data_IF_625992539090
#
_entry.id   IF_625992539090
#
_cell.length_a   1.000
_cell.length_b   1.000
_cell.length_c   1.000
_cell.angle_alpha   90.00
_cell.angle_beta   90.00
_cell.angle_gamma   90.00
#
_symmetry.space_group_name_H-M   'P 1'
#
loop_
_entity.id
_entity.type
_entity.pdbx_description
1 polymer ?
#
# COMPACT_ATOMS: atom_id res chain seq x y z
N UNK A 1 30.43 10.99 -25.17
CA UNK A 1 30.61 10.14 -23.93
C UNK A 1 31.01 11.38 -23.12
N UNK A 2 29.92 11.77 -22.41
CA UNK A 2 29.85 12.54 -20.96
C UNK A 2 28.25 12.60 -20.42
N UNK A 3 28.30 11.98 -19.67
CA UNK A 3 28.43 11.89 -17.88
C UNK A 3 26.82 12.62 -17.49
N UNK A 4 26.00 11.95 -17.37
CA UNK A 4 24.50 12.10 -16.77
C UNK A 4 24.20 12.22 -15.43
N UNK A 5 25.51 12.58 -14.57
CA UNK A 5 25.09 12.70 -13.13
C UNK A 5 25.45 13.78 -12.48
N UNK A 6 24.42 15.16 -13.28
CA UNK A 6 24.62 16.69 -12.68
C UNK A 6 23.11 17.21 -12.34
N UNK A 7 22.28 16.33 -12.47
CA UNK A 7 20.69 16.66 -11.53
C UNK A 7 20.39 16.19 -10.41
N UNK A 8 20.87 15.20 -10.01
CA UNK A 8 20.66 14.96 -8.63
C UNK A 8 21.03 15.08 -6.67
N UNK A 9 21.75 16.38 -7.25
CA UNK A 9 22.10 16.87 -6.04
C UNK A 9 21.85 18.46 -5.80
N UNK A 10 20.37 18.69 -6.01
CA UNK A 10 19.90 19.44 -5.27
C UNK A 10 19.20 18.75 -3.73
N UNK A 11 20.53 18.54 -3.23
CA UNK A 11 20.40 18.09 -1.68
C UNK A 11 20.20 19.51 -0.83
N UNK A 12 18.84 19.29 0.12
CA UNK A 12 17.87 20.43 0.49
C UNK A 12 18.99 20.53 2.02
N UNK A 13 19.51 21.77 2.45
CA UNK A 13 20.31 22.24 3.43
C UNK A 13 20.38 24.12 2.97
N UNK A 14 19.63 24.38 3.99
CA UNK A 14 19.72 26.01 4.98
C UNK A 14 18.87 26.63 5.38
N UNK A 15 18.72 27.39 6.45
CA UNK A 15 18.26 28.01 6.98
C UNK A 15 17.03 27.50 8.07
N UNK A 16 17.22 27.40 9.28
CA UNK A 16 17.00 27.19 10.52
C UNK A 16 17.36 27.73 11.80
N UNK A 17 17.59 28.86 11.87
CA UNK A 17 18.50 29.98 12.83
C UNK A 17 18.49 29.01 13.92
N UNK A 18 18.93 29.00 14.78
CA UNK A 18 19.31 28.66 16.02
C UNK A 18 19.87 30.04 17.27
N UNK A 19 19.04 30.14 17.62
CA UNK A 19 19.21 31.69 18.79
C UNK A 19 20.09 31.07 20.01
N UNK A 20 21.53 31.36 20.10
CA UNK A 20 22.30 30.62 21.18
C UNK A 20 21.65 31.62 22.88
N UNK A 21 22.26 30.77 23.63
CA UNK A 21 22.55 31.14 25.11
C UNK A 21 22.00 32.72 25.93
N UNK A 22 21.31 32.10 27.15
CA UNK A 22 21.46 33.05 28.11
C UNK A 22 21.33 32.19 29.27
N UNK A 23 22.70 32.32 30.09
CA UNK A 23 23.09 32.01 31.56
C UNK A 23 21.84 32.56 32.39
N UNK A 24 21.78 32.12 33.45
CA UNK A 24 21.39 32.52 34.91
C UNK A 24 20.92 31.90 35.17
N UNK A 25 20.68 31.35 36.96
CA UNK A 25 21.76 31.33 37.94
C UNK A 25 22.19 30.73 39.18
N UNK A 26 22.89 30.12 39.26
CA UNK A 26 22.90 29.03 40.54
C UNK A 26 22.88 29.57 41.68
N UNK A 27 22.08 28.96 42.35
CA UNK A 27 21.52 29.53 43.92
C UNK A 27 22.28 28.28 44.46
N UNK A 28 22.69 28.52 45.75
CA UNK A 28 23.04 27.15 46.35
C UNK A 28 22.06 26.77 47.76
N UNK A 29 21.78 25.72 47.47
CA UNK A 29 20.73 25.37 47.99
C UNK A 29 21.70 23.74 49.31
N UNK A 30 22.26 24.62 50.07
CA UNK A 30 22.45 23.86 51.14
C UNK A 30 21.53 22.43 51.71
N UNK A 31 22.16 21.42 51.04
CA UNK A 31 21.42 20.02 51.63
C UNK A 31 22.05 19.63 52.83
N UNK A 32 21.55 19.80 54.25
CA UNK A 32 21.84 19.19 55.35
C UNK A 32 21.23 17.83 55.24
N UNK A 33 22.03 17.00 54.68
CA UNK A 33 22.13 15.32 54.88
C UNK A 33 22.52 14.98 56.83
N UNK A 34 22.33 14.56 57.46
CA UNK A 34 22.87 13.99 58.70
C UNK A 34 22.62 12.35 58.10
N UNK A 35 24.10 12.22 58.03
CA UNK A 35 24.67 10.61 57.51
C UNK A 35 24.65 9.91 58.50
N UNK A 36 23.71 8.68 58.09
CA UNK A 36 23.28 7.59 58.61
C UNK A 36 23.25 6.53 57.37
N UNK A 37 24.12 5.87 57.96
CA UNK A 37 24.50 4.48 57.20
C UNK A 37 23.37 3.40 57.25
N UNK A 38 22.89 2.99 56.61
CA UNK A 38 22.28 1.60 56.66
C UNK A 38 22.32 0.93 55.48
N UNK A 39 22.74 -0.54 55.47
CA UNK A 39 23.17 -1.73 54.58
C UNK A 39 21.76 -2.26 53.87
N UNK A 40 22.35 -2.09 52.41
CA UNK A 40 21.89 -3.33 51.49
C UNK A 40 20.33 -3.69 51.72
N UNK A 41 19.62 -2.83 51.02
CA UNK A 41 18.29 -3.63 50.55
C UNK A 41 18.14 -3.35 49.12
N UNK A 42 18.48 -5.04 49.35
CA UNK A 42 18.06 -5.87 48.10
C UNK A 42 16.64 -5.14 47.31
N UNK A 43 16.49 -4.89 46.04
CA UNK A 43 14.86 -4.41 45.53
C UNK A 43 13.83 -5.86 45.73
N UNK A 44 12.83 -5.49 46.46
CA UNK A 44 11.42 -6.24 46.22
C UNK A 44 11.52 -7.00 44.64
N UNK A 45 11.49 -8.51 44.72
CA UNK A 45 10.97 -9.32 43.81
C UNK A 45 9.22 -8.84 43.84
N UNK A 46 9.35 -8.74 42.39
CA UNK A 46 7.67 -8.89 42.34
C UNK A 46 6.68 -7.70 42.03
N UNK A 47 6.96 -6.82 41.92
CA UNK A 47 5.85 -5.45 41.24
C UNK A 47 5.42 -6.50 39.95
N UNK A 48 4.28 -6.71 39.51
CA UNK A 48 3.81 -6.25 38.12
C UNK A 48 4.36 -5.16 37.54
N UNK A 49 5.44 -5.30 36.64
CA UNK A 49 5.94 -4.47 35.65
C UNK A 49 4.84 -3.84 34.86
N UNK A 50 4.59 -3.15 34.43
CA UNK A 50 3.51 -2.70 33.38
C UNK A 50 3.27 -3.49 32.57
N UNK A 51 2.56 -3.55 31.64
CA UNK A 51 2.51 -4.66 30.59
C UNK A 51 3.26 -4.30 29.41
N UNK A 52 4.70 -4.87 28.97
CA UNK A 52 5.46 -3.91 27.78
C UNK A 52 4.76 -3.75 27.12
N UNK A 53 4.69 -2.78 26.36
CA UNK A 53 3.80 -1.84 24.93
C UNK A 53 4.34 -2.78 23.89
N UNK A 54 3.30 -3.42 23.17
CA UNK A 54 3.64 -4.33 22.07
C UNK A 54 4.11 -3.65 21.12
N UNK A 55 5.22 -3.73 20.21
CA UNK A 55 5.63 -3.68 19.10
C UNK A 55 5.37 -4.27 18.04
N UNK A 56 4.21 -4.21 17.77
CA UNK A 56 3.23 -4.16 16.27
C UNK A 56 3.90 -4.27 15.25
N UNK A 57 4.73 -3.15 14.62
CA UNK A 57 5.50 -3.11 13.57
C UNK A 57 6.31 -4.48 13.04
N UNK A 58 7.32 -5.05 13.89
CA UNK A 58 8.10 -6.36 13.73
C UNK A 58 7.60 -7.32 13.66
N UNK A 59 6.05 -7.34 14.45
CA UNK A 59 5.27 -8.70 14.16
C UNK A 59 5.33 -9.23 12.86
N UNK A 60 5.73 -11.09 12.79
CA UNK A 60 5.77 -11.45 11.33
C UNK A 60 4.90 -11.09 10.61
N UNK A 61 3.62 -11.61 11.03
CA UNK A 61 2.56 -11.18 10.73
C UNK A 61 2.37 -9.68 9.99
N UNK A 62 2.41 -8.79 10.46
CA UNK A 62 2.45 -7.34 10.41
C UNK A 62 3.39 -6.96 9.34
N UNK A 63 4.70 -7.14 9.62
CA UNK A 63 5.86 -6.90 8.54
C UNK A 63 5.41 -7.42 6.89
N UNK A 64 5.05 -8.68 7.35
CA UNK A 64 4.89 -9.50 5.92
C UNK A 64 3.26 -8.97 5.03
N UNK A 65 2.63 -8.55 6.08
CA UNK A 65 1.31 -7.82 5.48
C UNK A 65 2.02 -6.62 4.62
N UNK A 66 2.71 -5.50 5.32
CA UNK A 66 3.33 -4.48 4.82
C UNK A 66 4.19 -4.94 3.94
N UNK A 67 5.13 -5.88 3.68
CA UNK A 67 5.83 -6.31 2.33
C UNK A 67 4.95 -6.58 1.31
N UNK A 68 3.93 -7.28 1.17
CA UNK A 68 2.89 -7.99 0.41
C UNK A 68 2.36 -6.44 -0.04
N UNK A 69 1.69 -5.61 0.63
CA UNK A 69 0.73 -4.02 0.50
C UNK A 69 1.85 -3.64 -0.36
N UNK A 70 3.08 -3.35 0.01
CA UNK A 70 4.24 -2.46 -0.98
C UNK A 70 4.96 -3.11 -2.22
N UNK A 71 4.33 -4.22 -2.34
CA UNK A 71 5.09 -5.35 -3.69
C UNK A 71 6.49 -5.62 -3.41
N UNK A 72 6.82 -5.23 -2.09
CA UNK A 72 8.07 -6.03 -2.04
C UNK A 72 8.17 -7.41 -1.70
N UNK A 73 9.42 -7.75 -1.72
CA UNK A 73 10.18 -9.61 -1.44
C UNK A 73 9.66 -10.11 -0.06
N UNK A 74 9.08 -10.93 0.37
CA UNK A 74 8.86 -11.31 1.11
C UNK A 74 9.13 -12.97 1.71
N UNK A 75 9.06 -13.15 2.74
CA UNK A 75 9.00 -14.79 3.01
C UNK A 75 8.03 -15.03 3.57
N UNK A 76 6.84 -16.04 3.33
CA UNK A 76 5.54 -16.20 3.07
C UNK A 76 5.50 -17.54 4.35
N UNK A 77 4.39 -17.60 5.23
CA UNK A 77 4.33 -18.62 6.00
C UNK A 77 4.71 -20.00 6.14
N UNK A 78 5.20 -20.35 5.30
CA UNK A 78 5.69 -21.82 4.90
C UNK A 78 6.79 -21.10 4.20
N UNK A 79 7.78 -20.60 4.63
CA UNK A 79 8.81 -20.46 4.53
C UNK A 79 9.57 -20.31 2.91
N UNK A 80 8.53 -20.19 1.70
CA UNK A 80 9.15 -19.75 0.40
C UNK A 80 9.56 -18.07 0.41
N UNK A 81 10.17 -17.42 -0.22
CA UNK A 81 10.26 -16.33 -0.76
C UNK A 81 9.36 -16.06 -1.79
N UNK A 82 8.89 -15.04 -1.94
CA UNK A 82 8.01 -14.44 -2.76
C UNK A 82 8.50 -13.13 -3.39
N UNK A 83 9.05 -13.18 -4.98
CA UNK A 83 9.68 -12.17 -5.42
C UNK A 83 8.58 -10.95 -5.15
N UNK A 84 9.71 -9.80 -5.72
CA UNK A 84 8.94 -8.60 -5.65
C UNK A 84 8.04 -8.07 -6.85
N UNK A 85 7.45 -7.52 -7.05
CA UNK A 85 6.16 -7.13 -7.63
C UNK A 85 7.38 -6.17 -8.76
N UNK A 86 6.80 -6.39 -10.06
CA UNK A 86 7.36 -5.89 -11.60
C UNK A 86 6.65 -5.70 -13.00
N UNK A 87 6.80 -4.37 -13.25
CA UNK A 87 6.01 -4.31 -14.56
C UNK A 87 6.69 -5.44 -15.43
N UNK A 88 5.77 -5.84 -15.91
CA UNK A 88 5.44 -7.01 -16.90
C UNK A 88 5.08 -6.97 -18.48
N UNK A 89 5.16 -7.67 -19.27
CA UNK A 89 4.87 -7.57 -20.75
C UNK A 89 4.41 -8.81 -20.84
N UNK A 90 2.83 -9.27 -20.35
CA UNK A 90 2.36 -10.40 -20.86
C UNK A 90 1.79 -11.12 -22.25
N UNK A 91 1.48 -9.49 -23.07
CA UNK A 91 1.01 -9.78 -24.48
C UNK A 91 1.80 -8.84 -25.18
N UNK A 92 2.01 -8.95 -26.49
CA UNK A 92 2.60 -8.30 -27.30
C UNK A 92 1.81 -7.22 -27.73
N UNK A 93 1.44 -6.20 -27.40
CA UNK A 93 0.92 -4.98 -27.77
C UNK A 93 1.38 -3.63 -28.04
N UNK A 94 2.66 -4.23 -28.33
CA UNK A 94 3.24 -3.23 -29.89
C UNK A 94 2.63 -3.59 -30.82
N UNK A 95 3.29 -4.66 -31.47
CA UNK A 95 2.25 -5.10 -32.42
C UNK A 95 0.86 -5.73 -32.69
N UNK A 96 0.37 -6.49 -31.49
CA UNK A 96 -1.04 -6.73 -32.01
C UNK A 96 -2.04 -6.41 -31.02
N UNK A 97 -1.78 -5.36 -30.52
CA UNK A 97 -3.16 -4.42 -30.04
C UNK A 97 -4.00 -3.13 -30.45
N UNK A 98 -5.12 -4.09 -30.52
CA UNK A 98 -6.39 -2.66 -30.81
C UNK A 98 -6.61 -1.96 -30.86
N UNK A 99 -5.82 -1.29 -29.33
CA UNK A 99 -6.13 -0.48 -28.38
C UNK A 99 -4.51 0.38 -28.16
N UNK A 100 -3.65 0.45 -29.04
CA UNK A 100 -2.31 0.71 -29.02
C UNK A 100 -1.61 1.28 -27.93
N UNK A 101 -1.81 0.33 -26.83
CA UNK A 101 -1.84 0.36 -25.61
C UNK A 101 -0.16 1.03 -25.83
N UNK A 102 0.57 0.74 -26.55
CA UNK A 102 2.33 0.97 -26.19
C UNK A 102 2.64 2.33 -26.83
N UNK A 103 1.94 3.22 -28.23
CA UNK A 103 1.63 4.31 -28.39
C UNK A 103 1.23 5.34 -27.80
N UNK A 104 0.09 4.70 -27.01
CA UNK A 104 -0.67 5.72 -25.91
C UNK A 104 0.41 6.39 -24.41
N UNK A 105 1.05 5.31 -24.05
CA UNK A 105 1.62 5.05 -22.60
C UNK A 105 2.79 4.56 -22.95
N UNK A 106 3.93 5.66 -22.34
CA UNK A 106 5.22 5.19 -22.55
C UNK A 106 5.92 4.39 -21.47
N UNK A 107 7.08 3.62 -21.25
CA UNK A 107 7.62 3.08 -20.29
C UNK A 107 7.70 3.83 -18.92
N UNK A 108 7.92 4.82 -19.14
CA UNK A 108 8.58 5.50 -18.16
C UNK A 108 6.93 6.09 -17.32
N UNK A 109 5.58 6.62 -17.67
CA UNK A 109 4.53 6.50 -17.81
C UNK A 109 4.03 5.23 -16.70
N UNK A 110 4.12 4.08 -17.08
CA UNK A 110 4.15 2.71 -17.09
C UNK A 110 5.09 2.45 -15.37
N UNK A 111 6.50 2.97 -15.50
CA UNK A 111 6.91 2.51 -13.10
C UNK A 111 6.02 3.68 -13.14
N UNK A 112 5.89 5.14 -13.47
CA UNK A 112 5.04 5.68 -12.34
C UNK A 112 3.77 5.38 -11.94
N UNK A 113 3.02 4.57 -12.61
CA UNK A 113 1.36 4.21 -12.63
C UNK A 113 1.66 2.95 -11.52
N UNK A 114 3.06 2.32 -11.95
CA UNK A 114 3.35 0.56 -11.11
C UNK A 114 3.48 1.04 -9.83
N UNK A 115 4.34 2.21 -9.62
CA UNK A 115 5.07 3.25 -8.36
C UNK A 115 4.11 3.61 -7.71
N UNK A 116 3.30 4.70 -8.39
CA UNK A 116 2.05 4.82 -8.01
C UNK A 116 1.34 3.76 -6.91
N UNK A 117 1.06 2.87 -7.64
CA UNK A 117 0.07 2.02 -6.64
C UNK A 117 0.55 1.20 -5.86
N UNK A 118 2.23 1.05 -5.74
CA UNK A 118 1.81 0.04 -5.17
C UNK A 118 2.83 0.55 -3.87
N UNK A 119 3.15 2.04 -3.94
CA UNK A 119 3.12 2.98 -2.72
C UNK A 119 2.00 3.24 -1.60
N UNK A 120 0.90 2.90 -2.74
CA UNK A 120 -0.56 3.09 -1.90
C UNK A 120 -1.07 2.19 -0.47
N UNK A 121 -2.39 2.68 -0.30
CA UNK A 121 -2.47 1.65 0.82
C UNK A 121 -3.34 0.87 0.29
N UNK A 122 -3.92 -0.28 1.11
CA UNK A 122 -5.27 -1.36 0.64
C UNK A 122 -6.62 -0.11 0.14
N UNK A 123 -6.68 0.51 0.87
CA UNK A 123 -8.27 1.65 0.44
C UNK A 123 -7.69 2.75 -0.89
N UNK A 124 -6.57 3.39 -0.54
CA UNK A 124 -5.84 4.10 -2.21
C UNK A 124 -5.91 2.80 -3.41
N UNK A 125 -5.64 1.79 -3.58
CA UNK A 125 -5.74 1.10 -4.46
C UNK A 125 -6.77 1.00 -4.80
N UNK A 126 -8.18 0.80 -3.49
CA UNK A 126 -8.89 0.46 -4.13
C UNK A 126 -9.52 1.66 -4.78
N UNK A 127 -9.79 2.76 -4.74
CA UNK A 127 -10.28 4.31 -5.29
C UNK A 127 -9.21 3.90 -6.52
N UNK A 128 -8.49 3.81 -6.44
CA UNK A 128 -7.60 3.80 -7.99
C UNK A 128 -8.23 2.72 -8.71
N UNK A 129 -8.86 1.40 -8.20
CA UNK A 129 -9.27 0.71 -9.63
C UNK A 129 -10.70 1.25 -9.55
N UNK A 130 -11.59 2.00 -8.77
CA UNK A 130 -12.70 2.81 -8.89
C UNK A 130 -12.34 3.44 -10.58
N UNK A 131 -11.82 4.42 -10.14
CA UNK A 131 -10.88 5.53 -11.17
C UNK A 131 -10.98 4.86 -12.29
N UNK A 132 -9.91 3.68 -12.24
CA UNK A 132 -9.54 3.47 -13.95
C UNK A 132 -10.25 2.02 -14.25
N UNK A 133 -10.79 1.52 -13.58
CA UNK A 133 -11.83 0.45 -14.03
C UNK A 133 -13.19 0.39 -13.54
N UNK A 134 -14.19 -0.54 -14.88
CA UNK A 134 -15.24 0.02 -14.72
C UNK A 134 -16.12 -1.37 -15.30
N UNK A 135 -16.86 -1.76 -14.92
CA UNK A 135 -17.85 -2.93 -14.51
C UNK A 135 -19.16 -3.06 -15.61
N UNK A 136 -19.48 -3.27 -16.85
CA UNK A 136 -20.48 -3.30 -17.57
C UNK A 136 -21.07 -4.73 -17.53
N UNK A 137 -22.32 -4.72 -17.78
CA UNK A 137 -23.36 -5.83 -18.48
C UNK A 137 -23.67 -6.06 -19.05
N UNK A 138 -23.42 -7.26 -19.44
CA UNK A 138 -23.85 -8.27 -21.26
C UNK A 138 -24.84 -7.59 -21.39
N UNK A 139 -25.36 -6.47 -22.41
CA UNK A 139 -25.98 -6.18 -22.85
C UNK A 139 -26.59 -7.05 -24.35
N UNK A 140 -26.24 -7.48 -24.99
CA UNK A 140 -26.64 -8.93 -25.76
C UNK A 140 -26.31 -10.28 -26.03
N UNK A 141 -27.12 -11.25 -26.03
CA UNK A 141 -26.35 -12.31 -26.19
C UNK A 141 -26.98 -12.64 -27.77
N UNK A 142 -25.90 -13.29 -28.19
CA UNK A 142 -26.36 -13.75 -29.66
C UNK A 142 -26.57 -15.35 -29.98
N UNK A 143 -26.43 -15.94 -29.00
CA UNK A 143 -26.97 -17.21 -28.55
C UNK A 143 -28.46 -16.88 -28.24
N UNK A 144 -29.54 -17.91 -29.40
CA UNK A 144 -30.75 -18.18 -29.21
C UNK A 144 -31.19 -18.90 -28.03
N UNK A 145 -30.33 -19.71 -27.07
CA UNK A 145 -30.45 -19.50 -25.74
C UNK A 145 -29.98 -18.84 -25.04
N UNK A 146 -30.98 -17.65 -24.56
CA UNK A 146 -31.32 -16.33 -23.53
C UNK A 146 -30.21 -17.25 -22.24
N UNK A 147 -29.82 -18.31 -21.79
CA UNK A 147 -29.38 -18.65 -20.49
C UNK A 147 -27.87 -19.77 -20.54
N UNK A 148 -27.52 -19.30 -21.24
CA UNK A 148 -26.39 -20.50 -21.51
C UNK A 148 -24.57 -19.71 -21.58
N UNK A 149 -24.69 -18.81 -21.17
CA UNK A 149 -23.15 -17.61 -21.29
C UNK A 149 -23.29 -17.37 -19.61
N UNK A 150 -22.15 -18.13 -19.17
CA UNK A 150 -21.60 -17.68 -18.07
C UNK A 150 -21.03 -16.69 -17.77
N UNK A 151 -20.52 -15.73 -18.89
CA UNK A 151 -20.24 -14.24 -18.76
C UNK A 151 -21.15 -13.06 -18.96
N UNK A 152 -21.37 -12.70 -17.59
CA UNK A 152 -22.62 -11.92 -17.11
C UNK A 152 -22.00 -10.63 -17.05
N UNK A 153 -21.11 -10.39 -17.09
CA UNK A 153 -20.38 -8.69 -17.09
C UNK A 153 -18.74 -8.44 -17.91
N UNK A 154 -18.54 -7.59 -18.47
CA UNK A 154 -17.16 -7.46 -19.16
C UNK A 154 -16.66 -6.22 -18.69
N UNK A 155 -15.15 -6.33 -18.07
CA UNK A 155 -14.01 -5.07 -17.46
C UNK A 155 -13.23 -4.47 -18.43
N UNK A 156 -13.87 -2.90 -18.08
CA UNK A 156 -12.97 -1.77 -18.94
C UNK A 156 -12.48 -1.20 -18.19
N UNK A 157 -10.82 -1.25 -18.60
CA UNK A 157 -9.70 -1.18 -18.40
C UNK A 157 -8.99 0.40 -18.76
N UNK A 158 -8.69 0.98 -18.31
CA UNK A 158 -8.06 3.10 -18.18
C UNK A 158 -6.73 2.61 -17.67
N UNK A 159 -6.13 3.91 -17.85
CA UNK A 159 -5.09 4.44 -17.50
C UNK A 159 -5.30 6.30 -17.63
N UNK A 160 -4.64 7.15 -16.58
CA UNK A 160 -4.57 8.51 -16.53
C UNK A 160 -3.02 8.84 -16.99
N UNK A 161 -2.84 9.26 -18.29
CA UNK A 161 -1.76 10.15 -18.19
C UNK A 161 -1.80 11.54 -18.55
N UNK A 162 -1.21 12.41 -17.90
CA UNK A 162 -1.77 14.09 -17.97
C UNK A 162 -2.93 14.10 -17.63
N UNK A 163 -3.48 13.78 -17.06
CA UNK A 163 -5.20 14.07 -16.79
C UNK A 163 -5.89 13.47 -18.09
N UNK A 164 -5.56 13.00 -19.10
CA UNK A 164 -6.37 12.19 -20.13
C UNK A 164 -6.34 10.82 -19.94
N UNK A 165 -7.67 10.39 -20.22
CA UNK A 165 -8.19 9.12 -19.82
C UNK A 165 -8.00 8.02 -21.12
N UNK A 166 -7.11 7.19 -21.06
CA UNK A 166 -6.20 6.06 -22.35
C UNK A 166 -7.18 4.72 -21.91
N UNK A 167 -7.57 4.50 -22.75
CA UNK A 167 -8.48 3.00 -23.25
C UNK A 167 -7.11 1.92 -23.48
N UNK A 168 -7.49 0.95 -22.06
CA UNK A 168 -5.96 -0.14 -23.02
C UNK A 168 -6.63 -1.64 -22.61
N UNK A 169 -6.58 -2.44 -23.23
CA UNK A 169 -6.51 -3.79 -23.22
C UNK A 169 -6.44 -4.38 -21.22
N UNK A 170 -7.07 -5.24 -21.15
CA UNK A 170 -7.07 -6.46 -19.94
C UNK A 170 -5.54 -6.67 -19.56
N UNK A 171 -4.47 -6.98 -20.78
CA UNK A 171 -3.29 -7.77 -20.26
C UNK A 171 -2.18 -7.08 -19.74
N UNK A 172 -2.65 -5.67 -20.64
CA UNK A 172 -1.87 -4.35 -20.73
C UNK A 172 -1.26 -3.62 -19.33
N UNK A 173 -3.04 -3.75 -18.73
CA UNK A 173 -3.68 -3.14 -17.72
C UNK A 173 -2.70 -3.92 -16.41
N UNK A 174 -3.05 -4.97 -16.35
CA UNK A 174 -2.92 -6.53 -15.30
C UNK A 174 -1.18 -6.05 -15.38
N UNK A 175 -0.40 -6.52 -16.49
CA UNK A 175 1.09 -6.53 -16.53
C UNK A 175 1.59 -5.38 -16.13
N UNK A 176 1.29 -4.26 -16.46
CA UNK A 176 1.70 -2.78 -16.35
C UNK A 176 1.78 -2.74 -14.08
N UNK A 177 0.50 -2.87 -14.04
CA UNK A 177 0.72 -2.81 -12.29
C UNK A 177 0.87 -3.87 -11.69
N UNK A 178 0.85 -5.43 -12.15
CA UNK A 178 1.60 -6.85 -11.77
C UNK A 178 0.76 -7.31 -10.99
N UNK A 179 -0.82 -7.35 -11.39
CA UNK A 179 -2.31 -7.39 -10.22
C UNK A 179 -2.82 -8.82 -11.12
N UNK A 180 -3.34 -9.71 -10.43
CA UNK A 180 -4.15 -10.68 -11.06
C UNK A 180 -5.80 -9.97 -11.01
N UNK A 181 -6.20 -10.48 -12.35
CA UNK A 181 -7.87 -10.53 -12.29
C UNK A 181 -9.12 -10.67 -11.37
N UNK A 182 -8.30 -11.51 -10.68
CA UNK A 182 -9.80 -11.23 -8.93
C UNK A 182 -9.13 -10.10 -8.18
N UNK A 183 -8.40 -9.04 -8.35
CA UNK A 183 -7.73 -8.47 -7.39
C UNK A 183 -9.17 -7.54 -7.90
N UNK A 184 -9.50 -6.96 -9.10
CA UNK A 184 -10.45 -5.97 -9.79
C UNK A 184 -11.75 -6.85 -9.55
N UNK A 185 -12.04 -7.70 -9.86
CA UNK A 185 -13.32 -9.09 -9.69
C UNK A 185 -13.91 -8.38 -8.35
N UNK A 186 -12.71 -9.00 -7.42
CA UNK A 186 -13.16 -9.05 -6.22
C UNK A 186 -13.45 -7.41 -5.41
N UNK A 187 -12.63 -6.75 -5.65
CA UNK A 187 -12.90 -4.69 -5.92
C UNK A 187 -14.50 -4.35 -6.43
N UNK A 188 -15.34 -5.07 -7.53
CA UNK A 188 -15.80 -4.61 -8.10
C UNK A 188 -17.54 -5.40 -7.47
N UNK A 189 -16.85 -6.79 -6.64
CA UNK A 189 -17.90 -7.41 -6.14
C UNK A 189 -18.11 -6.84 -4.41
N UNK A 190 -17.41 -6.08 -3.86
CA UNK A 190 -17.53 -5.76 -2.90
C UNK A 190 -17.21 -4.00 -2.40
N UNK A 191 -17.66 -3.05 -3.44
CA UNK A 191 -17.29 -2.09 -3.67
C UNK A 191 -18.76 -1.22 -3.14
N UNK A 192 -19.24 -0.73 -2.49
CA UNK A 192 -20.41 -0.23 -1.92
C UNK A 192 -21.07 0.54 -3.58
N UNK A 193 -22.28 0.49 -3.55
CA UNK A 193 -23.06 1.50 -4.93
C UNK A 193 -22.45 2.52 -5.15
N UNK A 194 -22.16 3.79 -4.18
CA UNK A 194 -21.97 4.65 -4.52
C UNK A 194 -20.06 4.76 -4.67
N UNK A 195 -19.23 3.80 -5.45
CA UNK A 195 -18.14 3.68 -6.24
C UNK A 195 -17.11 3.80 -4.84
N UNK A 196 -17.56 3.80 -3.59
CA UNK A 196 -16.35 3.88 -2.20
C UNK A 196 -15.90 2.15 -2.05
N UNK A 197 -14.88 2.06 -1.48
CA UNK A 197 -14.68 0.99 -0.97
C UNK A 197 -15.60 0.26 0.45
N UNK A 198 -15.50 -0.48 0.26
CA UNK A 198 -16.53 -0.94 1.96
C UNK A 198 -15.75 -0.88 2.55
N UNK A 199 -16.32 -1.01 3.65
CA UNK A 199 -15.50 -0.49 4.73
C UNK A 199 -15.31 -2.18 5.33
N UNK A 200 -13.84 -1.93 6.39
CA UNK A 200 -13.29 -3.38 6.37
C UNK A 200 -14.10 -3.90 7.90
N UNK A 201 -14.75 -5.33 7.42
CA UNK A 201 -16.07 -5.43 8.57
C UNK A 201 -14.66 -6.39 9.80
N UNK A 202 -13.42 -5.79 10.52
CA UNK A 202 -13.08 -6.06 11.60
C UNK A 202 -13.60 -5.32 12.40
N UNK A 203 -13.00 -6.13 13.93
CA UNK A 203 -13.92 -5.75 15.15
C UNK A 203 -15.29 -5.64 15.35
N UNK A 204 -16.35 -5.99 14.22
CA UNK A 204 -17.65 -6.26 14.41
C UNK A 204 -17.91 -7.64 14.89
N UNK A 205 -17.47 -8.04 16.00
CA UNK A 205 -17.44 -9.13 17.02
C UNK A 205 -19.16 -9.12 17.51
N UNK A 206 -20.28 -9.74 17.00
CA UNK A 206 -21.20 -9.76 17.88
C UNK A 206 -21.44 -10.23 19.19
N UNK A 207 -21.51 -9.98 20.13
CA UNK A 207 -21.74 -10.29 21.01
C UNK A 207 -22.73 -11.78 21.14
N UNK A 208 -22.98 -12.88 21.19
CA UNK A 208 -23.22 -13.76 21.00
C UNK A 208 -24.71 -13.56 22.27
N UNK A 209 -25.76 -13.51 22.59
CA UNK A 209 -26.42 -13.55 23.90
C UNK A 209 -26.41 -15.18 23.74
N UNK A 210 -25.98 -15.68 24.86
CA UNK A 210 -25.93 -17.24 25.56
C UNK A 210 -27.20 -16.82 25.97
N UNK A 211 -28.40 -17.58 25.38
CA UNK A 211 -29.74 -18.22 25.84
C UNK A 211 -29.64 -19.43 26.55
#
# INVERSE_FOLDING_TARGET
MADENSVYLRVINKNIDYPQQANIMVTPYVSTHPLISDQLRLPPHGGKTRKRKANCYNWKQSKRKRLRQSGKEYINVRGKVIQPRSIKNKKDCKNCCKFKCFEKISEDERKILFNGLWGMSQIEKQHFFSKTTERLDKKRSRTNKVSNSRRKYTYFYNFFVDNIKHRVCKEFYLSTLDISSRQISYYHENKLATGIPAPTKWGKHCKKKCS
#
